data_IF_366990806385
#
_entry.id   IF_366990806385
#
_cell.length_a   1.000
_cell.length_b   1.000
_cell.length_c   1.000
_cell.angle_alpha   90.00
_cell.angle_beta   90.00
_cell.angle_gamma   90.00
#
_symmetry.space_group_name_H-M   'P 1'
#
loop_
_entity.id
_entity.type
_entity.pdbx_description
1 polymer ?
#
# COMPACT_ATOMS: atom_id res chain seq x y z
N UNK A 1 -26.88 -1.30 -1.41
CA UNK A 1 -26.96 -1.44 -3.13
C UNK A 1 -25.26 -1.66 -3.24
N UNK A 2 -24.50 -2.57 -3.52
CA UNK A 2 -23.18 -2.85 -4.27
C UNK A 2 -22.76 -1.62 -5.32
N UNK A 3 -22.62 -0.02 -5.06
CA UNK A 3 -21.73 0.33 -5.78
C UNK A 3 -20.46 -0.10 -5.80
N UNK A 4 -20.03 -0.21 -6.84
CA UNK A 4 -18.29 -1.04 -7.69
C UNK A 4 -17.66 -0.02 -7.16
N UNK A 5 -16.23 -0.01 -6.12
CA UNK A 5 -15.43 0.84 -5.99
C UNK A 5 -14.45 1.72 -7.28
N UNK A 6 -14.68 2.38 -7.66
CA UNK A 6 -13.53 2.95 -8.87
C UNK A 6 -12.68 3.51 -7.84
N UNK A 7 -11.11 2.91 -8.18
CA UNK A 7 -10.10 3.35 -7.58
C UNK A 7 -9.58 4.28 -8.91
N UNK A 8 -9.35 4.26 -9.70
CA UNK A 8 -9.01 4.90 -11.58
C UNK A 8 -8.66 6.28 -10.73
N UNK A 9 -7.46 6.60 -11.11
CA UNK A 9 -6.91 8.19 -11.36
C UNK A 9 -5.82 7.94 -10.51
N UNK A 10 -5.07 9.55 -9.78
CA UNK A 10 -4.16 9.53 -9.03
C UNK A 10 -3.89 8.99 -7.37
N UNK A 11 -3.11 8.58 -7.04
CA UNK A 11 -2.95 8.84 -5.45
C UNK A 11 -1.68 9.41 -5.11
N UNK A 12 -1.60 9.99 -4.05
CA UNK A 12 -0.68 10.24 -2.90
C UNK A 12 -0.15 8.54 -2.40
N UNK A 13 1.28 8.17 -2.20
CA UNK A 13 1.29 7.30 -1.68
C UNK A 13 2.42 7.74 -0.58
N UNK A 14 2.70 7.11 0.74
CA UNK A 14 3.31 7.67 1.51
C UNK A 14 3.48 5.98 2.73
N UNK A 15 4.55 5.29 2.88
CA UNK A 15 5.04 4.19 3.39
C UNK A 15 6.03 4.84 4.96
N UNK A 16 5.98 3.17 6.06
CA UNK A 16 6.84 4.32 7.04
C UNK A 16 6.87 2.42 7.52
N UNK A 17 8.34 2.29 7.87
CA UNK A 17 8.79 1.13 8.66
C UNK A 17 8.71 1.33 10.39
N UNK A 18 8.47 0.22 10.91
CA UNK A 18 8.25 0.46 11.78
C UNK A 18 9.75 -0.46 12.67
N UNK A 19 10.24 0.79 13.59
CA UNK A 19 11.81 0.51 14.39
C UNK A 19 11.77 0.55 15.44
N UNK A 20 11.06 -0.43 16.44
CA UNK A 20 11.17 -0.44 17.78
C UNK A 20 11.87 -0.54 18.91
N UNK A 21 12.36 0.57 19.64
CA UNK A 21 13.23 0.17 20.60
C UNK A 21 12.98 -1.20 21.35
N UNK A 22 13.97 -1.60 22.25
CA UNK A 22 13.92 -2.45 23.23
C UNK A 22 12.79 -2.23 23.93
N UNK A 23 12.52 -0.61 24.80
CA UNK A 23 11.38 -0.79 25.47
C UNK A 23 10.02 -0.46 24.85
N UNK A 24 10.31 -0.41 23.60
CA UNK A 24 9.11 -0.22 22.93
C UNK A 24 8.66 -1.49 22.57
N UNK A 25 9.66 -2.49 22.51
CA UNK A 25 9.13 -3.37 22.16
C UNK A 25 8.76 -4.39 23.61
N UNK A 26 9.09 -4.56 24.37
CA UNK A 26 8.63 -4.96 25.43
C UNK A 26 7.39 -4.50 26.60
N UNK A 27 7.24 -3.15 25.82
CA UNK A 27 6.00 -2.29 26.12
C UNK A 27 4.75 -3.41 25.77
N UNK A 28 3.80 -2.93 26.63
CA UNK A 28 2.76 -3.90 26.18
C UNK A 28 1.07 -3.63 25.09
N UNK A 29 1.07 -4.96 24.69
CA UNK A 29 -0.05 -4.08 23.07
C UNK A 29 -0.36 -3.17 23.26
N UNK A 30 -0.78 -2.03 22.13
CA UNK A 30 -1.30 -0.81 21.83
C UNK A 30 -0.46 0.53 22.30
N UNK A 31 0.65 -0.01 22.88
CA UNK A 31 1.72 0.98 23.48
C UNK A 31 2.45 1.47 21.87
N UNK A 32 2.60 3.12 22.37
CA UNK A 32 3.18 3.84 20.96
C UNK A 32 4.11 3.09 20.37
N UNK A 33 4.60 2.81 19.02
CA UNK A 33 5.71 2.71 18.67
C UNK A 33 6.44 3.76 17.83
N UNK A 34 7.81 3.73 17.58
CA UNK A 34 8.36 4.68 16.68
C UNK A 34 8.44 4.25 15.36
N UNK A 35 8.07 4.88 14.35
CA UNK A 35 8.11 4.47 12.84
C UNK A 35 8.85 5.74 12.13
N UNK A 36 9.74 5.50 11.50
CA UNK A 36 10.25 6.19 10.36
C UNK A 36 9.66 5.92 8.62
N UNK A 37 9.66 7.20 8.25
CA UNK A 37 9.10 7.32 6.57
C UNK A 37 10.03 6.07 5.57
N UNK A 38 9.60 5.64 5.28
CA UNK A 38 10.34 4.32 4.53
C UNK A 38 10.33 5.36 2.76
N UNK A 39 8.75 5.15 2.10
CA UNK A 39 9.28 5.79 0.91
C UNK A 39 7.78 6.76 1.01
N UNK A 40 7.99 7.19 -0.30
CA UNK A 40 7.00 8.22 -0.80
C UNK A 40 6.75 8.48 -2.55
N UNK A 41 6.00 8.11 -3.32
CA UNK A 41 5.46 8.10 -4.70
C UNK A 41 3.89 8.56 -5.09
N UNK A 42 3.93 8.07 -6.51
CA UNK A 42 2.31 8.43 -6.88
C UNK A 42 1.82 7.35 -7.49
N UNK A 43 1.45 6.99 -6.83
CA UNK A 43 0.62 5.84 -7.56
C UNK A 43 -0.55 6.26 -8.83
N UNK A 44 -0.64 5.54 -9.83
CA UNK A 44 -1.84 6.13 -10.82
C UNK A 44 -2.33 4.55 -11.23
N UNK A 45 -3.79 4.56 -10.96
CA UNK A 45 -4.53 3.28 -11.05
C UNK A 45 -5.12 3.65 -12.38
N UNK A 46 -4.81 3.11 -13.59
CA UNK A 46 -5.52 2.88 -15.18
C UNK A 46 -6.58 1.97 -14.86
N UNK A 47 -7.01 0.92 -14.42
CA UNK A 47 -8.34 0.13 -14.36
C UNK A 47 -8.49 -0.41 -13.15
N UNK A 48 -9.65 -0.21 -12.88
CA UNK A 48 -10.38 -0.73 -11.69
C UNK A 48 -11.62 -1.55 -11.90
N UNK A 49 -11.77 -1.89 -13.07
CA UNK A 49 -12.99 -2.60 -13.76
C UNK A 49 -12.82 -4.50 -13.19
N UNK A 50 -14.44 -4.93 -12.49
CA UNK A 50 -14.68 -6.10 -12.32
C UNK A 50 -13.36 -7.02 -11.07
N UNK A 51 -13.30 -5.85 -9.99
CA UNK A 51 -12.57 -5.78 -9.14
C UNK A 51 -10.77 -6.09 -9.03
N UNK A 52 -10.78 -5.88 -10.47
CA UNK A 52 -9.03 -5.84 -10.81
C UNK A 52 -8.37 -4.70 -10.43
N UNK A 53 -7.54 -4.13 -10.34
CA UNK A 53 -6.76 -3.09 -10.33
C UNK A 53 -5.52 -3.31 -10.89
N UNK A 54 -5.64 -2.61 -12.15
CA UNK A 54 -3.92 -2.33 -12.68
C UNK A 54 -3.46 -0.85 -12.69
N UNK A 55 -2.06 -0.48 -11.86
CA UNK A 55 -1.45 1.00 -12.10
C UNK A 55 0.04 0.49 -12.33
N UNK A 56 0.27 1.72 -11.62
CA UNK A 56 1.68 2.02 -11.71
C UNK A 56 2.54 2.97 -10.52
N UNK A 57 3.35 2.61 -9.57
CA UNK A 57 3.61 3.59 -8.73
C UNK A 57 5.29 3.88 -8.82
N UNK A 58 5.18 5.22 -8.78
CA UNK A 58 6.56 5.93 -8.97
C UNK A 58 6.60 6.61 -8.14
N UNK A 59 8.11 6.25 -7.49
CA UNK A 59 9.10 7.13 -6.42
C UNK A 59 9.37 7.83 -6.83
N UNK A 60 10.74 7.42 -8.07
CA UNK A 60 11.77 8.68 -8.73
C UNK A 60 11.46 8.48 -10.01
N UNK A 61 12.43 9.80 -11.31
CA UNK A 61 12.30 8.98 -12.46
C UNK A 61 13.70 7.43 -12.45
N UNK A 62 12.78 6.21 -13.04
CA UNK A 62 13.47 5.24 -13.25
C UNK A 62 13.14 4.00 -11.93
N UNK A 63 12.62 4.79 -10.47
CA UNK A 63 12.45 3.96 -9.54
C UNK A 63 10.44 3.76 -9.79
N UNK A 64 9.89 2.58 -10.44
CA UNK A 64 8.31 2.49 -10.63
C UNK A 64 8.59 0.81 -10.02
N UNK A 65 7.11 0.75 -9.34
CA UNK A 65 6.62 -0.51 -9.55
C UNK A 65 5.33 -0.95 -10.32
N UNK A 66 5.09 -1.64 -11.39
CA UNK A 66 4.27 -1.80 -11.70
C UNK A 66 3.07 -2.76 -10.71
N UNK A 67 1.91 -2.24 -10.31
CA UNK A 67 0.51 -2.70 -9.49
C UNK A 67 -0.31 -3.38 -10.24
N UNK A 68 -0.33 -4.53 -9.67
CA UNK A 68 -1.53 -5.37 -10.23
C UNK A 68 -2.23 -6.29 -9.11
N UNK A 69 -3.75 -6.08 -8.90
CA UNK A 69 -4.48 -6.34 -8.17
C UNK A 69 -5.88 -6.51 -8.19
N UNK A 70 -6.80 -6.63 -6.59
CA UNK A 70 -7.92 -6.87 -6.75
C UNK A 70 -8.88 -6.07 -5.74
N UNK A 71 -9.66 -5.55 -5.91
CA UNK A 71 -10.72 -5.15 -4.66
C UNK A 71 -11.86 -6.40 -4.11
N UNK A 72 -11.72 -6.53 -2.46
CA UNK A 72 -12.59 -7.37 -2.10
C UNK A 72 -13.68 -6.47 -1.65
N UNK A 73 -14.50 -6.99 -1.90
CA UNK A 73 -15.61 -6.03 -1.50
C UNK A 73 -16.06 -6.13 -0.07
N UNK A 74 -16.92 -4.69 0.43
CA UNK A 74 -16.99 -4.92 1.74
C UNK A 74 -18.31 -5.63 2.61
N UNK A 75 -18.08 -6.42 3.60
CA UNK A 75 -19.14 -7.12 4.34
C UNK A 75 -19.77 -6.94 5.23
N UNK A 76 -20.72 -7.34 5.90
CA UNK A 76 -21.48 -6.22 7.31
C UNK A 76 -20.21 -6.58 8.51
N UNK A 77 -19.15 -7.38 8.32
CA UNK A 77 -18.04 -7.27 9.43
C UNK A 77 -16.93 -6.78 8.96
N UNK A 78 -16.44 -6.51 7.84
CA UNK A 78 -15.45 -5.89 7.56
C UNK A 78 -15.17 -5.08 6.30
N UNK A 79 -14.36 -3.67 6.35
CA UNK A 79 -14.50 -2.95 5.06
C UNK A 79 -14.03 -3.19 3.50
N UNK A 80 -14.21 -2.64 2.84
CA UNK A 80 -13.69 -3.23 1.49
C UNK A 80 -11.94 -3.28 1.90
N UNK A 81 -11.51 -4.41 0.88
CA UNK A 81 -10.23 -4.34 0.89
C UNK A 81 -9.24 -4.45 -0.32
N UNK A 82 -8.06 -3.62 -0.44
CA UNK A 82 -6.86 -4.05 -1.47
C UNK A 82 -6.58 -4.59 -1.01
N UNK A 83 -6.48 -5.83 -2.34
CA UNK A 83 -4.75 -6.53 -1.98
C UNK A 83 -4.26 -6.62 -3.16
N UNK A 84 -2.77 -6.32 -3.49
CA UNK A 84 -2.63 -5.64 -4.97
C UNK A 84 -0.99 -6.38 -4.49
N UNK A 85 0.01 -6.73 -5.43
CA UNK A 85 1.07 -6.62 -5.72
C UNK A 85 1.84 -5.86 -6.83
N UNK A 86 2.91 -5.21 -6.14
CA UNK A 86 3.69 -4.16 -6.53
C UNK A 86 5.18 -4.94 -7.03
N UNK A 87 5.62 -4.61 -8.18
CA UNK A 87 6.55 -5.71 -9.03
C UNK A 87 7.55 -4.20 -9.70
N UNK A 88 8.81 -4.63 -9.58
CA UNK A 88 10.03 -3.74 -9.74
C UNK A 88 9.56 -4.13 -11.65
N UNK A 89 9.34 -2.82 -12.28
CA UNK A 89 9.48 -2.74 -13.90
C UNK A 89 10.46 -1.97 -14.63
N UNK A 90 11.51 -1.03 -13.46
CA UNK A 90 12.66 -0.71 -14.20
C UNK A 90 13.99 -1.38 -13.29
N UNK A 91 14.81 -1.47 -14.27
CA UNK A 91 16.08 -1.79 -13.66
C UNK A 91 16.82 -1.62 -12.29
N UNK A 92 16.57 -0.76 -11.68
CA UNK A 92 16.77 0.10 -10.28
C UNK A 92 15.91 -0.66 -9.78
N UNK A 93 14.54 -1.37 -10.04
CA UNK A 93 13.73 -1.91 -8.82
C UNK A 93 13.42 -3.67 -9.37
N UNK A 94 14.43 -3.99 -10.10
CA UNK A 94 14.24 -5.12 -10.80
C UNK A 94 14.47 -6.36 -9.57
N UNK A 95 13.16 -7.48 -10.00
CA UNK A 95 13.37 -8.47 -9.03
C UNK A 95 12.47 -8.08 -7.14
N UNK A 96 12.54 -7.04 -7.25
CA UNK A 96 11.81 -6.53 -5.99
C UNK A 96 10.24 -6.55 -6.67
N UNK A 97 9.33 -7.40 -5.38
CA UNK A 97 8.58 -7.82 -4.91
C UNK A 97 8.05 -7.61 -3.87
N UNK A 98 6.41 -6.75 -3.76
CA UNK A 98 5.96 -6.36 -2.96
C UNK A 98 4.29 -6.92 -2.68
N UNK A 99 3.96 -7.29 -1.14
CA UNK A 99 2.64 -7.47 -1.54
C UNK A 99 1.96 -6.75 -0.25
N UNK A 100 0.69 -5.79 -1.05
CA UNK A 100 0.00 -4.67 -0.62
C UNK A 100 -1.12 -5.10 0.03
N UNK A 101 -1.44 -4.46 1.02
CA UNK A 101 -3.04 -5.10 2.10
C UNK A 101 -3.22 -3.70 2.69
N UNK A 102 -4.36 -3.57 1.89
CA UNK A 102 -5.02 -2.37 2.91
C UNK A 102 -6.65 -2.12 2.49
N UNK A 103 -7.37 -1.70 4.17
CA UNK A 103 -8.77 -1.39 3.94
C UNK A 103 -9.09 0.04 2.78
N UNK A 104 -10.03 0.00 2.62
CA UNK A 104 -10.62 1.35 1.86
C UNK A 104 -12.00 2.31 2.51
N UNK A 105 -10.88 2.84 3.59
CA UNK A 105 -12.06 3.74 4.13
C UNK A 105 -12.71 5.05 3.24
N UNK A 106 -14.15 5.33 3.68
CA UNK A 106 -14.66 6.62 2.91
C UNK A 106 -15.01 7.32 4.64
N UNK A 107 -14.51 8.47 3.81
CA UNK A 107 -14.76 9.82 5.05
C UNK A 107 -15.82 10.15 4.87
N UNK A 108 -16.68 10.77 5.87
CA UNK A 108 -17.95 10.90 6.14
C UNK A 108 -18.35 12.15 5.10
N UNK A 109 -19.42 12.37 3.62
CA UNK A 109 -18.90 13.16 2.95
C UNK A 109 -18.11 13.05 1.68
N UNK A 110 -17.38 12.27 1.86
CA UNK A 110 -15.77 11.96 0.80
C UNK A 110 -16.71 11.34 -0.55
N UNK A 111 -16.16 11.51 -1.56
CA UNK A 111 -16.17 10.89 -2.82
C UNK A 111 -15.35 9.93 -3.10
N UNK A 112 -14.12 10.15 -2.64
CA UNK A 112 -12.65 9.46 -2.85
C UNK A 112 -12.46 8.54 -1.84
N UNK A 113 -12.16 7.53 -1.23
CA UNK A 113 -11.74 6.75 -0.04
C UNK A 113 -10.57 7.38 0.47
N UNK A 114 -9.99 7.19 1.76
CA UNK A 114 -8.14 7.10 1.90
C UNK A 114 -7.91 5.20 1.67
N UNK A 115 -6.94 4.91 1.57
CA UNK A 115 -6.44 3.62 1.62
C UNK A 115 -5.38 3.47 2.73
N UNK A 116 -5.41 2.12 3.58
CA UNK A 116 -4.63 2.21 4.93
C UNK A 116 -4.05 0.90 4.84
N UNK A 117 -2.91 0.58 5.45
CA UNK A 117 -2.65 -1.05 5.23
C UNK A 117 -1.62 -0.89 5.53
N UNK A 118 -1.08 -2.92 5.03
CA UNK A 118 0.46 -2.50 5.11
C UNK A 118 1.09 -3.26 3.56
N UNK A 119 2.36 -3.14 3.77
CA UNK A 119 3.54 -3.28 2.14
C UNK A 119 4.35 -4.00 3.67
N UNK A 120 4.91 -5.68 2.49
CA UNK A 120 5.34 -6.60 2.94
C UNK A 120 6.58 -6.89 1.85
N UNK A 121 7.60 -6.83 1.95
CA UNK A 121 8.61 -7.41 1.29
C UNK A 121 8.31 -9.07 0.68
N UNK A 122 8.15 -9.59 0.19
CA UNK A 122 8.38 -10.98 -0.60
C UNK A 122 9.35 -11.51 -1.28
N UNK A 123 10.52 -10.17 -1.99
CA UNK A 123 11.97 -10.49 -2.37
C UNK A 123 12.24 -9.82 -1.61
N UNK A 124 14.08 -10.28 -1.53
CA UNK A 124 14.85 -8.89 -0.87
C UNK A 124 14.42 -7.23 -1.83
N UNK A 125 14.45 -6.61 -1.43
CA UNK A 125 14.20 -5.64 -2.09
C UNK A 125 15.06 -4.78 -2.64
N UNK A 126 15.15 -3.36 -3.29
CA UNK A 126 16.50 -2.75 -4.23
C UNK A 126 16.75 -1.91 -3.05
N UNK A 127 16.64 -1.73 -1.17
CA UNK A 127 17.34 -0.85 -1.19
C UNK A 127 18.21 -1.94 0.19
N UNK A 128 18.55 -3.04 0.12
CA UNK A 128 18.82 -4.15 0.58
C UNK A 128 18.39 -4.34 2.10
N UNK A 129 16.58 -4.28 1.72
CA UNK A 129 15.81 -4.61 3.35
C UNK A 129 15.41 -6.43 3.15
N UNK A 130 15.31 -7.02 4.06
CA UNK A 130 15.15 -8.69 4.44
C UNK A 130 14.29 -9.00 3.87
N UNK A 131 13.84 -9.95 3.00
CA UNK A 131 12.32 -10.61 2.88
C UNK A 131 11.65 -10.73 4.02
N UNK A 132 10.40 -10.16 4.53
CA UNK A 132 9.60 -10.53 5.52
C UNK A 132 9.62 -9.19 6.14
N UNK A 133 10.18 -7.51 5.41
CA UNK A 133 10.03 -6.10 6.61
C UNK A 133 8.86 -6.29 5.62
N UNK A 134 8.01 -5.41 6.85
CA UNK A 134 6.88 -5.00 6.76
C UNK A 134 6.65 -3.28 6.94
N UNK A 135 6.02 -2.88 6.37
CA UNK A 135 5.80 -1.25 6.51
C UNK A 135 4.22 -1.09 6.89
N UNK A 136 3.98 -0.13 7.19
CA UNK A 136 2.26 0.45 6.88
C UNK A 136 2.40 1.19 5.94
N UNK A 137 1.27 1.68 5.39
CA UNK A 137 0.89 2.57 4.22
C UNK A 137 -0.15 3.65 4.25
N UNK A 138 -0.41 4.46 3.68
CA UNK A 138 -1.61 5.35 3.15
C UNK A 138 -1.41 5.50 1.60
N UNK A 139 -2.61 5.62 1.11
CA UNK A 139 -2.75 6.39 -0.13
C UNK A 139 -3.98 7.51 -0.07
N UNK A 140 -3.82 8.81 -0.71
CA UNK A 140 -4.60 9.28 -0.73
C UNK A 140 -4.99 10.23 -1.80
N UNK A 141 -6.31 10.48 -2.18
CA UNK A 141 -6.33 10.86 -3.64
C UNK A 141 -5.82 12.40 -3.78
N UNK A 142 -4.95 12.49 -5.23
CA UNK A 142 -4.98 13.95 -5.70
C UNK A 142 -6.30 14.49 -6.05
#
# INVERSE_FOLDING_TARGET
MNSQINLVGTWNHQSFLVKPTLAEWEAPPSSTITAEKWAKGTLTISESEDDRIVGELVFAPGITLSVYGRILPATEAVPAVLEATGKGSSEATKGAAYQITGWIIFAQGSERPTIRGSILDVTPDASGKPIGTVGAFVLRPV
#
